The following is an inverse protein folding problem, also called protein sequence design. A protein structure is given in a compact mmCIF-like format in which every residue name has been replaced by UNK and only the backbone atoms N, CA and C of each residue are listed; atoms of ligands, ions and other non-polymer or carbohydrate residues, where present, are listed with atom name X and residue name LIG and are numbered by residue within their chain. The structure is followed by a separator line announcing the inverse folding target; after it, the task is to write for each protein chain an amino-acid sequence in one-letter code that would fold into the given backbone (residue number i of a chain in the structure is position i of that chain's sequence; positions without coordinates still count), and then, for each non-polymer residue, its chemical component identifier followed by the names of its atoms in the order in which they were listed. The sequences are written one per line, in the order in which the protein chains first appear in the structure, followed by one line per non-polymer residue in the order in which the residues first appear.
data_IF_478679262413
#
_entry.id   IF_478679262413
#
_cell.length_a   1.000
_cell.length_b   1.000
_cell.length_c   1.000
_cell.angle_alpha   90.00
_cell.angle_beta   90.00
_cell.angle_gamma   90.00
#
_symmetry.space_group_name_H-M   'P 1'
#
loop_
_entity.id
_entity.type
_entity.pdbx_description
1 polymer ?
#
# COMPACT_ATOMS: atom_id res chain seq x y z
N UNK A 1 1.73 -25.55 -23.14
CA UNK A 1 2.60 -23.83 -22.98
C UNK A 1 1.46 -23.37 -21.87
N UNK A 2 1.18 -22.99 -20.65
CA UNK A 2 0.44 -23.22 -19.39
C UNK A 2 0.15 -21.22 -19.68
N UNK A 3 -1.08 -21.24 -20.24
CA UNK A 3 -1.44 -19.61 -20.38
C UNK A 3 -1.35 -19.12 -18.65
N UNK A 4 -0.48 -17.63 -18.18
CA UNK A 4 -0.50 -17.45 -17.05
C UNK A 4 -1.96 -16.91 -17.12
N UNK A 5 -2.76 -17.30 -16.18
CA UNK A 5 -3.86 -17.36 -16.07
C UNK A 5 -4.23 -15.77 -14.86
N UNK A 6 -2.82 -15.10 -14.08
CA UNK A 6 -2.93 -14.05 -13.80
C UNK A 6 -2.56 -12.88 -14.40
N UNK A 7 -1.98 -13.41 -15.60
CA UNK A 7 -1.47 -12.29 -16.53
C UNK A 7 -2.70 -11.80 -17.87
N UNK A 8 -3.79 -13.03 -17.56
CA UNK A 8 -4.98 -12.80 -18.52
C UNK A 8 -6.08 -12.00 -17.65
N UNK A 9 -6.13 -12.49 -16.72
CA UNK A 9 -7.21 -11.76 -15.57
C UNK A 9 -6.58 -10.54 -15.65
N UNK A 10 -5.30 -9.88 -15.36
CA UNK A 10 -5.29 -8.21 -15.64
C UNK A 10 -5.09 -7.80 -16.81
N UNK A 11 -4.92 -8.61 -17.76
CA UNK A 11 -5.38 -7.78 -19.27
C UNK A 11 -6.87 -7.41 -19.67
N UNK A 12 -7.27 -8.40 -18.64
CA UNK A 12 -9.40 -8.28 -18.82
C UNK A 12 -9.63 -7.20 -18.37
N UNK A 13 -9.06 -7.04 -16.76
CA UNK A 13 -9.25 -6.00 -16.22
C UNK A 13 -9.00 -4.95 -16.70
N UNK A 14 -7.56 -4.39 -17.24
CA UNK A 14 -7.36 -3.28 -17.96
C UNK A 14 -8.08 -2.89 -18.74
N UNK A 15 -8.57 -3.81 -19.71
CA UNK A 15 -9.54 -3.49 -20.94
C UNK A 15 -11.22 -3.03 -20.62
N UNK A 16 -11.52 -3.39 -19.44
CA UNK A 16 -12.70 -3.59 -18.60
C UNK A 16 -12.04 -2.02 -18.31
N UNK A 17 -11.40 -1.91 -17.54
CA UNK A 17 -11.23 -0.49 -16.54
C UNK A 17 -10.89 0.62 -17.84
N UNK A 18 -10.55 0.48 -18.83
CA UNK A 18 -10.52 1.80 -19.64
C UNK A 18 -12.28 2.13 -20.43
N UNK A 19 -12.77 1.05 -20.26
CA UNK A 19 -14.48 1.70 -20.52
C UNK A 19 -15.01 2.57 -19.63
N UNK A 20 -14.48 2.46 -18.48
CA UNK A 20 -15.25 3.30 -17.06
C UNK A 20 -14.49 4.06 -17.12
N UNK A 21 -15.43 5.26 -16.67
CA UNK A 21 -15.30 6.63 -15.68
C UNK A 21 -14.94 6.13 -14.22
N UNK A 22 -14.45 7.93 -14.11
CA UNK A 22 -14.68 8.21 -12.47
C UNK A 22 -16.38 8.09 -11.98
N UNK A 23 -17.15 8.18 -12.85
CA UNK A 23 -18.29 8.40 -12.36
C UNK A 23 -19.26 7.11 -12.27
N UNK A 24 -18.41 6.31 -13.40
CA UNK A 24 -19.18 5.00 -13.23
C UNK A 24 -18.55 4.09 -11.70
N UNK A 25 -17.53 4.66 -11.69
CA UNK A 25 -16.90 3.48 -10.26
C UNK A 25 -17.77 4.55 -9.20
N UNK A 26 -17.90 5.41 -9.27
CA UNK A 26 -18.70 6.19 -7.92
C UNK A 26 -20.06 6.11 -7.89
N UNK A 27 -21.12 5.35 -8.96
CA UNK A 27 -22.02 5.15 -9.09
C UNK A 27 -22.26 3.60 -9.15
N UNK A 28 -21.18 2.88 -8.96
CA UNK A 28 -21.28 1.59 -9.01
C UNK A 28 -20.78 0.98 -7.58
N UNK A 29 -20.54 1.52 -6.67
CA UNK A 29 -19.84 1.35 -5.16
C UNK A 29 -19.90 2.66 -4.39
N UNK A 30 -20.38 2.49 -3.07
CA UNK A 30 -19.95 3.28 -1.79
C UNK A 30 -18.57 3.14 -1.86
N UNK A 31 -18.27 4.39 -1.16
CA UNK A 31 -16.46 5.14 -1.44
C UNK A 31 -15.94 3.73 -0.03
N UNK A 32 -14.52 3.68 -0.15
CA UNK A 32 -13.54 4.41 -0.68
C UNK A 32 -13.38 4.63 -1.99
N UNK A 33 -14.05 4.96 -3.58
CA UNK A 33 -13.93 5.12 -4.63
C UNK A 33 -12.64 5.88 -5.28
N UNK A 34 -12.17 6.65 -4.43
CA UNK A 34 -11.00 7.57 -4.59
C UNK A 34 -9.59 7.03 -4.14
N UNK A 35 -9.58 5.87 -3.26
CA UNK A 35 -8.53 5.74 -3.07
C UNK A 35 -7.01 4.26 -3.55
N UNK A 36 -6.63 3.65 -3.10
CA UNK A 36 -5.67 2.95 -3.84
C UNK A 36 -6.07 1.42 -3.76
N UNK A 37 -7.02 1.27 -2.68
CA UNK A 37 -7.23 -0.13 -2.67
C UNK A 37 -8.77 -0.81 -3.09
N UNK A 38 -9.56 0.50 -3.36
CA UNK A 38 -10.93 0.04 -4.33
C UNK A 38 -11.13 1.22 -5.00
N UNK A 39 -10.32 2.45 -5.16
CA UNK A 39 -10.87 2.95 -6.42
C UNK A 39 -9.98 3.62 -7.64
N UNK A 40 -10.00 4.69 -8.05
CA UNK A 40 -9.31 4.98 -8.78
C UNK A 40 -7.80 5.28 -8.88
N UNK A 41 -7.08 5.73 -7.94
CA UNK A 41 -6.21 5.57 -7.73
C UNK A 41 -5.27 3.83 -7.90
N UNK A 42 -5.57 2.96 -7.29
CA UNK A 42 -5.67 1.60 -7.68
C UNK A 42 -5.77 1.33 -9.08
N UNK A 43 -6.68 2.13 -9.79
CA UNK A 43 -6.70 1.65 -11.33
C UNK A 43 -5.79 2.22 -11.75
N UNK A 44 -5.43 3.65 -11.76
CA UNK A 44 -3.99 4.46 -12.27
C UNK A 44 -2.91 3.67 -11.62
N UNK A 45 -2.87 3.03 -10.45
CA UNK A 45 -1.96 2.09 -10.10
C UNK A 45 -1.36 1.17 -11.10
N UNK A 46 -2.50 0.16 -11.38
CA UNK A 46 -2.18 -1.02 -11.89
C UNK A 46 -2.14 -0.68 -13.50
N UNK A 47 -2.50 0.52 -13.84
CA UNK A 47 -2.42 1.27 -15.57
C UNK A 47 -0.37 1.67 -15.21
N UNK A 48 0.01 2.13 -14.33
CA UNK A 48 1.16 2.47 -14.00
C UNK A 48 2.20 1.17 -14.18
N UNK A 49 1.75 0.21 -13.38
CA UNK A 49 2.41 -0.86 -13.55
C UNK A 49 2.38 -2.16 -14.48
N UNK A 50 1.38 -1.59 -15.71
CA UNK A 50 1.11 -2.17 -16.79
C UNK A 50 2.20 -1.73 -17.74
N UNK A 51 2.47 -0.41 -17.50
CA UNK A 51 3.50 0.61 -18.72
C UNK A 51 4.71 0.07 -18.16
N UNK A 52 5.45 -0.31 -17.20
CA UNK A 52 6.47 -0.96 -16.95
C UNK A 52 6.87 -2.11 -17.20
N UNK A 53 6.00 -3.00 -17.97
CA UNK A 53 6.39 -4.24 -18.61
C UNK A 53 5.60 -4.00 -19.91
N UNK A 54 5.36 -3.20 -20.16
CA UNK A 54 4.39 -2.99 -21.88
C UNK A 54 5.50 -2.57 -23.05
N UNK A 55 4.98 -3.34 -24.50
CA UNK A 55 5.59 -2.40 -25.67
C UNK A 55 5.27 -0.87 -26.10
N UNK A 56 3.94 -0.23 -25.54
CA UNK A 56 4.15 0.89 -25.17
C UNK A 56 3.57 1.41 -23.72
N UNK A 57 4.35 2.07 -23.15
CA UNK A 57 4.12 2.56 -21.84
C UNK A 57 3.28 3.72 -22.09
N UNK A 58 3.06 4.14 -23.10
CA UNK A 58 2.54 5.66 -23.14
C UNK A 58 1.37 5.32 -22.92
N UNK A 59 0.58 4.34 -23.72
CA UNK A 59 -0.86 4.57 -23.37
C UNK A 59 -1.87 4.21 -22.11
N UNK A 60 -0.54 3.20 -21.50
CA UNK A 60 -0.71 2.87 -19.99
C UNK A 60 -0.92 4.27 -19.14
N UNK A 61 0.63 4.92 -19.51
CA UNK A 61 1.05 6.03 -18.35
C UNK A 61 -0.21 7.70 -18.57
N UNK A 62 -0.79 7.53 -19.98
CA UNK A 62 -2.15 8.64 -20.29
C UNK A 62 -3.51 8.24 -19.20
N UNK A 63 -3.33 6.98 -19.69
CA UNK A 63 -4.69 6.02 -18.79
C UNK A 63 -4.78 6.09 -17.34
N UNK A 64 -3.52 5.83 -16.73
CA UNK A 64 -2.72 6.35 -15.06
C UNK A 64 -3.59 7.98 -14.99
N UNK A 65 -2.84 8.71 -16.12
CA UNK A 65 -2.89 9.84 -15.41
C UNK A 65 -4.41 10.32 -15.81
N UNK A 66 -5.39 9.80 -16.78
CA UNK A 66 -6.75 10.55 -16.98
C UNK A 66 -7.39 9.88 -15.53
N UNK A 67 -7.33 8.80 -14.88
CA UNK A 67 -7.68 8.59 -14.00
C UNK A 67 -7.15 9.29 -12.23
N UNK A 68 -6.20 9.73 -12.16
CA UNK A 68 -5.56 10.52 -11.58
C UNK A 68 -5.99 12.61 -11.11
N UNK A 69 -6.38 12.40 -12.46
CA UNK A 69 -6.88 14.07 -12.74
C UNK A 69 -8.51 13.78 -12.73
N UNK A 70 -8.90 12.55 -12.93
CA UNK A 70 -10.24 12.96 -12.76
C UNK A 70 -10.29 12.58 -11.26
N UNK A 71 -9.75 12.08 -10.32
CA UNK A 71 -9.82 12.14 -8.83
C UNK A 71 -9.60 13.53 -8.31
N UNK A 72 -8.73 14.72 -9.18
CA UNK A 72 -8.66 15.63 -8.95
C UNK A 72 -9.59 16.79 -9.31
N UNK A 73 -10.26 16.47 -9.95
CA UNK A 73 -11.16 17.25 -10.68
C UNK A 73 -12.26 16.70 -9.91
N UNK A 74 -13.16 15.91 -9.58
CA UNK A 74 -13.71 15.88 -8.40
C UNK A 74 -13.90 16.22 -7.18
N UNK A 75 -12.89 16.45 -6.90
CA UNK A 75 -12.40 17.68 -5.82
C UNK A 75 -12.08 16.54 -4.57
N UNK A 76 -11.45 16.53 -3.62
CA UNK A 76 -10.97 15.36 -2.41
C UNK A 76 -12.03 15.67 -1.61
N UNK A 77 -13.18 15.70 -1.85
CA UNK A 77 -14.52 15.64 -0.80
C UNK A 77 -14.03 14.23 -0.13
N UNK A 78 -14.24 14.90 1.40
CA UNK A 78 -13.48 13.55 2.53
C UNK A 78 -14.42 12.33 1.88
N UNK A 79 -15.87 12.07 1.38
CA UNK A 79 -16.95 11.31 1.03
C UNK A 79 -16.01 10.46 0.25
N UNK A 80 -15.14 10.94 -1.03
CA UNK A 80 -14.46 9.88 -1.52
C UNK A 80 -13.32 8.90 -1.06
N UNK A 81 -13.11 9.26 0.15
CA UNK A 81 -12.32 8.04 0.92
C UNK A 81 -12.86 7.44 2.09
N UNK A 82 -13.87 7.55 2.31
CA UNK A 82 -14.62 7.16 3.60
C UNK A 82 -15.24 6.07 3.59
N UNK A 83 -14.87 5.07 3.94
CA UNK A 83 -15.39 3.37 4.09
C UNK A 83 -17.04 3.07 5.32
N UNK A 84 -17.94 3.48 4.73
CA UNK A 84 -19.21 3.10 5.82
C UNK A 84 -18.49 1.81 6.67
N UNK A 85 -18.38 1.17 6.80
CA UNK A 85 -18.08 0.14 7.65
C UNK A 85 -16.80 0.34 9.01
N UNK A 86 -15.54 1.32 8.37
CA UNK A 86 -14.73 1.77 9.16
C UNK A 86 -15.66 3.60 9.68
N UNK A 87 -16.43 3.87 9.62
CA UNK A 87 -16.38 5.08 9.87
C UNK A 87 -16.76 5.57 11.51
N UNK A 88 -16.77 4.14 12.74
CA UNK A 88 -16.98 4.44 13.77
C UNK A 88 -15.48 5.22 14.56
N UNK A 89 -14.43 4.95 13.13
CA UNK A 89 -13.02 5.46 14.14
C UNK A 89 -13.09 6.23 13.11
N UNK A 90 -13.02 7.70 13.75
CA UNK A 90 -12.71 8.64 13.18
C UNK A 90 -10.50 8.75 12.51
N UNK A 91 -10.00 7.90 13.13
CA UNK A 91 -8.52 7.85 13.21
C UNK A 91 -8.75 6.84 11.75
N UNK A 92 -9.74 6.07 11.18
CA UNK A 92 -9.10 5.83 9.67
C UNK A 92 -9.94 6.25 8.83
N UNK A 93 -10.56 7.66 9.12
CA UNK A 93 -11.01 8.34 8.08
C UNK A 93 -10.09 9.02 7.57
N UNK A 94 -9.50 9.31 8.46
CA UNK A 94 -7.95 10.24 7.52
C UNK A 94 -6.63 9.86 7.55
N UNK A 95 -6.58 9.45 6.12
CA UNK A 95 -5.16 9.76 5.58
C UNK A 95 -4.30 8.35 5.83
N UNK A 96 -4.58 7.16 5.38
CA UNK A 96 -4.10 6.40 4.85
C UNK A 96 -3.16 6.18 3.56
N UNK A 97 -2.19 5.17 3.40
CA UNK A 97 -2.16 4.19 2.29
C UNK A 97 -2.85 3.87 1.27
N UNK A 98 -3.44 2.90 2.10
CA UNK A 98 -4.97 2.18 1.15
C UNK A 98 -5.71 2.74 0.93
N UNK A 99 -6.55 3.35 2.02
CA UNK A 99 -8.18 3.93 1.57
C UNK A 99 -8.08 5.35 1.63
N UNK A 100 -6.76 6.37 1.77
CA UNK A 100 -6.54 7.32 2.17
C UNK A 100 -6.42 8.28 0.69
N UNK A 101 -5.89 9.28 0.76
CA UNK A 101 -5.15 10.35 -0.25
C UNK A 101 -3.86 10.03 0.08
N UNK A 102 -2.97 9.49 0.89
CA UNK A 102 -1.78 9.56 1.02
C UNK A 102 -1.35 8.21 -0.29
N UNK A 103 -2.16 7.34 -0.76
CA UNK A 103 -2.18 6.65 -1.32
C UNK A 103 -1.96 6.99 -3.22
N UNK A 104 -2.63 7.84 -3.05
CA UNK A 104 -3.10 8.76 -4.39
C UNK A 104 -1.79 9.74 -4.84
N UNK A 105 -0.86 10.04 -3.47
CA UNK A 105 0.37 10.96 -3.48
C UNK A 105 1.27 9.94 -3.81
N UNK A 106 1.39 8.64 -3.44
CA UNK A 106 2.31 8.01 -4.10
C UNK A 106 1.87 7.40 -5.22
N UNK A 107 1.16 7.51 -6.02
CA UNK A 107 0.49 6.81 -6.89
C UNK A 107 1.08 8.30 -8.28
N UNK A 108 1.06 9.41 -7.58
CA UNK A 108 0.83 10.68 -8.53
C UNK A 108 2.24 10.36 -8.86
N UNK A 109 2.97 10.54 -7.39
CA UNK A 109 4.89 10.67 -7.55
C UNK A 109 5.42 9.75 -8.95
N UNK A 110 4.85 8.51 -8.44
CA UNK A 110 5.45 7.29 -9.94
C UNK A 110 4.86 7.28 -10.92
N UNK A 111 3.49 8.19 -11.60
CA UNK A 111 3.16 8.66 -12.72
C UNK A 111 4.00 10.06 -12.94
N UNK A 112 4.16 10.49 -12.48
CA UNK A 112 5.15 12.08 -13.15
C UNK A 112 6.25 12.06 -12.79
N UNK A 113 6.99 10.91 -12.18
CA UNK A 113 8.63 10.41 -12.55
C UNK A 113 8.32 9.84 -14.03
N UNK A 114 7.85 8.79 -14.46
CA UNK A 114 7.64 8.15 -15.55
C UNK A 114 7.43 8.99 -17.18
N UNK A 115 6.42 9.76 -16.69
CA UNK A 115 5.97 11.19 -17.52
C UNK A 115 7.07 12.13 -17.51
N UNK A 116 8.20 12.47 -16.85
CA UNK A 116 9.30 13.10 -17.11
C UNK A 116 8.47 14.36 -16.56
N UNK A 117 7.78 14.71 -15.64
CA UNK A 117 7.53 15.71 -14.91
C UNK A 117 8.02 16.37 -13.77
N UNK A 118 9.53 16.46 -13.22
CA UNK A 118 10.24 16.91 -12.53
C UNK A 118 9.33 17.42 -11.10
N UNK A 119 8.65 18.58 -11.81
CA UNK A 119 8.39 19.67 -10.79
C UNK A 119 6.56 18.81 -10.24
N UNK A 120 6.32 18.20 -11.00
CA UNK A 120 4.86 17.37 -10.05
C UNK A 120 5.33 16.02 -9.32
N UNK A 121 6.49 15.30 -10.00
CA UNK A 121 7.28 14.20 -9.13
C UNK A 121 7.34 15.05 -7.49
N UNK A 122 8.42 15.77 -7.59
CA UNK A 122 8.80 17.01 -6.18
C UNK A 122 7.35 17.40 -5.36
N UNK A 123 7.14 17.56 -6.11
CA UNK A 123 5.77 18.09 -4.91
C UNK A 123 5.20 16.91 -4.46
N UNK A 124 5.11 15.92 -5.70
CA UNK A 124 4.10 14.57 -4.97
C UNK A 124 5.09 14.15 -4.16
N UNK A 125 6.29 13.90 -4.29
CA UNK A 125 6.71 13.16 -3.00
C UNK A 125 7.32 13.82 -1.66
N UNK A 126 7.31 15.53 -1.91
CA UNK A 126 7.43 16.12 -0.86
C UNK A 126 6.28 16.16 0.31
N UNK A 127 5.06 15.86 -0.45
CA UNK A 127 3.45 15.79 0.38
C UNK A 127 3.54 14.12 0.38
N UNK A 128 3.78 13.16 -0.18
CA UNK A 128 3.93 11.69 0.73
C UNK A 128 4.58 11.74 2.06
N UNK A 129 5.97 12.36 1.92
CA UNK A 129 6.67 12.09 2.71
C UNK A 129 6.57 12.93 4.21
N UNK A 130 5.63 14.10 4.15
CA UNK A 130 4.90 14.63 5.29
C UNK A 130 4.11 13.58 5.71
N UNK A 131 3.32 13.56 4.93
CA UNK A 131 2.32 12.11 5.15
C UNK A 131 3.01 11.24 5.85
N UNK A 132 3.95 10.81 5.20
CA UNK A 132 4.27 9.40 5.93
C UNK A 132 4.75 9.30 7.05
N UNK A 133 5.83 10.48 7.53
CA UNK A 133 6.30 10.95 8.60
C UNK A 133 5.71 11.36 9.65
N UNK A 134 4.38 12.00 9.32
CA UNK A 134 3.47 12.03 10.36
C UNK A 134 2.52 10.74 11.02
N UNK A 135 2.93 9.83 10.04
CA UNK A 135 2.29 8.51 10.60
C UNK A 135 3.14 7.37 10.80
N UNK A 136 4.60 7.70 10.95
CA UNK A 136 5.48 7.30 11.80
C UNK A 136 5.08 6.20 13.37
N UNK A 137 4.53 6.99 13.95
CA UNK A 137 3.71 6.65 14.86
C UNK A 137 2.64 5.93 14.94
N UNK A 138 1.55 5.54 13.75
CA UNK A 138 0.75 5.13 14.14
C UNK A 138 1.04 3.47 13.89
N UNK A 139 0.18 2.39 13.60
CA UNK A 139 0.02 0.90 13.96
C UNK A 139 1.38 0.03 13.19
N UNK A 140 1.94 -0.20 13.15
CA UNK A 140 3.25 -0.98 12.41
C UNK A 140 2.72 -1.54 11.68
N UNK A 141 1.16 -1.91 11.38
CA UNK A 141 1.12 -3.11 10.52
C UNK A 141 0.60 -2.64 8.56
N UNK A 142 0.86 -3.31 7.83
CA UNK A 142 0.80 -3.43 6.33
C UNK A 142 -0.14 -2.79 5.37
N UNK A 143 -1.67 -2.54 6.07
CA UNK A 143 -2.17 -1.93 5.63
C UNK A 143 -2.74 -0.06 5.67
N UNK A 144 -2.47 0.12 7.03
CA UNK A 144 -2.88 1.86 7.79
C UNK A 144 -1.38 2.01 8.24
N UNK A 145 -0.59 1.08 8.32
CA UNK A 145 0.53 1.61 9.36
C UNK A 145 2.41 1.95 8.71
N UNK A 146 2.60 2.13 9.58
CA UNK A 146 4.12 1.80 8.91
C UNK A 146 5.24 1.08 8.14
N UNK A 147 4.62 -0.04 8.59
CA UNK A 147 5.47 -1.16 7.15
C UNK A 147 5.02 -0.83 6.01
N UNK A 148 3.56 -0.49 5.53
CA UNK A 148 2.87 -0.30 4.33
C UNK A 148 3.41 1.20 3.62
N UNK A 149 3.54 2.05 4.53
CA UNK A 149 4.25 3.30 4.34
C UNK A 149 5.87 2.98 4.12
N UNK A 150 6.39 2.32 4.68
CA UNK A 150 8.19 1.62 3.96
C UNK A 150 8.13 0.83 3.18
N UNK A 151 7.11 0.34 2.52
CA UNK A 151 6.85 -0.52 1.39
C UNK A 151 6.73 0.87 -0.19
N UNK A 152 5.58 1.54 0.73
CA UNK A 152 5.34 2.67 -0.62
C UNK A 152 7.03 3.71 -1.05
N UNK A 153 7.68 3.85 -0.17
CA UNK A 153 8.56 4.22 -0.02
C UNK A 153 10.17 3.91 -0.75
N UNK A 154 10.22 2.59 -0.26
CA UNK A 154 10.58 1.95 -0.74
C UNK A 154 10.58 1.58 -2.36
N UNK A 155 9.27 1.11 -2.59
CA UNK A 155 9.01 1.14 -4.03
C UNK A 155 9.81 2.84 -4.97
N UNK A 156 8.99 3.93 -4.55
CA UNK A 156 9.39 4.77 -5.29
C UNK A 156 10.91 5.06 -5.35
N UNK A 157 11.93 4.45 -3.96
CA UNK A 157 13.43 4.69 -4.25
C UNK A 157 13.66 3.94 -5.29
N UNK A 158 13.50 2.75 -5.06
CA UNK A 158 13.64 1.73 -6.53
C UNK A 158 13.75 1.98 -7.41
N UNK A 159 12.51 2.74 -7.68
CA UNK A 159 12.11 3.25 -9.02
C UNK A 159 12.69 4.10 -9.40
N UNK A 160 12.55 5.53 -8.83
CA UNK A 160 13.08 6.53 -9.56
C UNK A 160 14.49 6.68 -8.91
N UNK A 161 15.08 5.70 -8.17
CA UNK A 161 16.65 6.32 -7.68
C UNK A 161 16.23 7.55 -6.65
N UNK A 162 15.62 8.23 -6.31
CA UNK A 162 15.40 9.33 -5.66
C UNK A 162 16.30 9.06 -4.16
N UNK A 163 17.39 10.07 -4.16
CA UNK A 163 17.92 9.83 -2.54
C UNK A 163 16.77 10.33 -0.91
N UNK A 164 15.72 11.33 -1.46
CA UNK A 164 14.96 11.57 -0.61
C UNK A 164 14.13 10.46 -0.06
N UNK A 165 13.25 9.65 -1.24
CA UNK A 165 12.59 8.44 -1.11
C UNK A 165 13.29 7.68 -0.62
N UNK A 166 14.38 7.58 -0.88
CA UNK A 166 15.79 6.33 0.07
C UNK A 166 15.83 6.41 1.61
N UNK A 167 15.80 7.76 1.66
CA UNK A 167 16.36 8.06 3.17
C UNK A 167 14.39 8.43 3.97
N UNK A 168 13.47 8.21 3.19
CA UNK A 168 12.07 7.85 4.13
C UNK A 168 11.82 6.64 4.42
N UNK A 169 12.38 5.79 3.10
CA UNK A 169 12.53 3.96 3.35
C UNK A 169 13.20 3.76 4.55
N UNK A 170 14.34 4.32 4.78
CA UNK A 170 15.43 4.22 5.32
C UNK A 170 14.86 4.84 7.01
N UNK A 171 14.28 5.70 7.12
CA UNK A 171 13.81 6.32 8.04
C UNK A 171 12.48 5.20 8.88
N UNK A 172 11.35 4.94 7.95
CA UNK A 172 10.25 4.29 8.27
C UNK A 172 10.94 2.64 8.85
N UNK A 173 11.77 2.22 7.87
CA UNK A 173 12.72 0.46 8.07
C UNK A 173 13.22 0.90 9.65
N UNK A 174 13.97 1.77 10.19
CA UNK A 174 14.54 2.05 10.93
C UNK A 174 13.77 2.16 12.56
N UNK A 175 12.45 3.39 12.39
CA UNK A 175 10.95 2.83 13.08
C UNK A 175 10.89 2.09 13.25
N UNK A 176 10.26 0.86 12.22
CA UNK A 176 9.73 -0.79 12.65
C UNK A 176 10.61 -1.49 14.05
N UNK A 177 11.86 -1.15 13.60
CA UNK A 177 13.14 -1.70 14.58
C UNK A 177 12.96 -1.43 16.05
N UNK A 178 12.42 0.12 16.32
CA UNK A 178 12.57 0.97 17.24
C UNK A 178 12.12 0.15 18.51
N UNK A 179 12.35 -0.38 19.93
CA UNK A 179 11.45 -0.26 20.68
C UNK A 179 9.76 0.53 20.48
N UNK A 180 8.92 -0.05 21.36
CA UNK A 180 7.78 0.72 21.45
C UNK A 180 8.08 2.08 22.53
N UNK A 181 7.07 3.24 22.31
CA UNK A 181 6.82 4.13 22.77
C UNK A 181 6.42 3.90 24.26
N UNK A 182 6.64 5.03 25.39
CA UNK A 182 6.01 4.58 26.37
C UNK A 182 4.25 4.58 26.19
N UNK A 183 3.22 3.39 26.41
CA UNK A 183 2.19 3.59 26.58
C UNK A 183 1.86 3.30 24.94
N UNK A 184 2.40 2.78 24.18
CA UNK A 184 2.13 1.99 22.89
C UNK A 184 2.58 0.46 22.93
N UNK A 185 1.81 -0.22 22.37
CA UNK A 185 1.68 -1.69 22.53
C UNK A 185 3.05 -2.08 21.04
N UNK A 186 3.60 -2.91 21.43
CA UNK A 186 4.62 -3.43 20.68
C UNK A 186 3.78 -4.09 19.30
N UNK A 187 4.28 -4.00 18.10
CA UNK A 187 3.45 -4.72 17.31
C UNK A 187 3.79 -5.89 17.39
N UNK A 188 4.59 -6.70 17.94
CA UNK A 188 4.76 -8.24 18.32
C UNK A 188 3.43 -8.90 18.93
N UNK A 189 2.84 -7.75 19.70
CA UNK A 189 1.60 -8.05 20.61
C UNK A 189 0.10 -7.90 19.81
N UNK A 190 0.33 -7.85 18.33
CA UNK A 190 -0.81 -7.68 17.53
C UNK A 190 -1.63 -9.11 17.69
N UNK A 191 -2.86 -9.12 17.80
CA UNK A 191 -3.62 -10.36 17.86
C UNK A 191 -4.12 -10.97 16.37
N UNK A 192 -4.07 -9.84 15.59
CA UNK A 192 -3.99 -10.39 14.39
C UNK A 192 -2.19 -10.85 13.72
N UNK A 193 -2.54 -11.81 12.60
CA UNK A 193 -0.93 -12.48 12.74
C UNK A 193 -1.22 -12.32 10.83
N UNK A 194 -2.30 -12.07 10.37
CA UNK A 194 -2.53 -12.06 8.67
C UNK A 194 -1.14 -10.60 8.37
N UNK A 195 -1.40 -10.46 6.77
CA UNK A 195 -0.16 -9.45 6.10
C UNK A 195 -0.76 -8.32 6.51
N UNK A 196 -1.88 -8.30 6.08
CA UNK A 196 -2.43 -6.72 5.84
C UNK A 196 -2.46 -6.11 7.27
N UNK A 197 -2.81 -7.03 8.75
CA UNK A 197 -3.54 -5.56 9.36
C UNK A 197 -2.58 -6.77 10.68
N UNK A 198 -2.15 -7.53 10.61
CA UNK A 198 -0.79 -8.05 11.29
C UNK A 198 0.41 -8.62 11.63
N UNK A 199 0.77 -9.11 11.91
CA UNK A 199 2.57 -9.58 12.27
C UNK A 199 2.99 -9.53 10.93
N UNK A 200 2.71 -10.48 10.27
CA UNK A 200 3.00 -11.11 9.17
C UNK A 200 3.63 -9.74 7.96
N UNK A 201 2.92 -9.07 7.79
CA UNK A 201 3.32 -7.69 7.18
C UNK A 201 4.49 -6.70 7.81
N UNK A 202 4.60 -6.95 9.00
CA UNK A 202 5.59 -6.11 9.96
C UNK A 202 6.82 -6.93 9.64
N UNK A 203 6.88 -8.19 9.60
CA UNK A 203 8.17 -8.94 9.68
C UNK A 203 7.98 -8.75 8.37
N UNK A 204 7.56 -9.44 7.24
CA UNK A 204 7.97 -9.21 5.88
C UNK A 204 8.59 -7.82 5.89
N UNK A 205 8.17 -6.20 5.90
CA UNK A 205 9.00 -4.76 5.82
C UNK A 205 10.03 -5.20 6.56
N UNK A 206 10.27 -5.84 7.75
CA UNK A 206 11.42 -5.98 8.61
C UNK A 206 12.76 -6.53 7.54
N UNK A 207 12.11 -7.40 6.93
CA UNK A 207 12.93 -8.53 6.67
C UNK A 207 13.53 -8.30 4.81
N UNK A 208 12.69 -7.31 4.37
CA UNK A 208 13.13 -6.56 3.36
C UNK A 208 13.93 -5.43 3.30
N UNK A 209 13.50 -4.33 4.75
CA UNK A 209 14.69 -3.28 5.16
C UNK A 209 16.04 -3.79 5.64
N UNK A 210 16.11 -5.62 6.31
CA UNK A 210 17.35 -5.52 6.51
C UNK A 210 18.11 -6.15 5.31
N UNK A 211 17.27 -6.77 4.24
CA UNK A 211 18.02 -7.20 2.70
C UNK A 211 18.59 -6.06 2.32
N UNK A 212 17.52 -5.18 1.80
CA UNK A 212 17.98 -3.66 1.20
C UNK A 212 19.27 -2.74 1.80
N UNK A 213 19.32 -2.94 3.14
CA UNK A 213 19.90 -2.23 3.50
C UNK A 213 21.35 -3.08 4.56
N UNK A 214 21.53 -4.50 4.09
CA UNK A 214 22.66 -5.13 5.25
C UNK A 214 22.32 -4.74 6.90
N UNK A 215 21.64 -4.37 7.27
CA UNK A 215 21.35 -3.86 8.87
C UNK A 215 20.64 -5.29 8.93
N UNK A 216 21.47 -5.89 10.01
CA UNK A 216 21.27 -7.29 10.90
C UNK A 216 20.04 -6.94 11.97
N UNK A 217 19.22 -7.77 11.50
CA UNK A 217 18.09 -7.98 12.56
C UNK A 217 18.30 -8.17 13.86
N UNK A 218 18.06 -7.35 15.25
CA UNK A 218 17.63 -7.92 16.05
C UNK A 218 17.49 -9.38 16.57
N UNK A 219 18.58 -9.87 17.22
CA UNK A 219 18.01 -11.68 17.82
C UNK A 219 17.04 -11.80 18.30
N UNK A 220 15.90 -10.84 19.20
CA UNK A 220 14.59 -10.80 19.47
C UNK A 220 13.39 -11.19 18.40
N UNK A 221 13.41 -10.99 17.07
CA UNK A 221 12.89 -11.08 15.25
C UNK A 221 12.92 -12.54 15.14
N UNK A 222 13.75 -13.00 15.38
CA UNK A 222 14.11 -14.86 15.21
C UNK A 222 12.56 -15.45 16.25
N UNK A 223 13.14 -15.21 17.35
CA UNK A 223 11.97 -15.76 18.49
C UNK A 223 10.81 -15.23 18.28
N UNK A 224 10.48 -14.04 17.91
CA UNK A 224 9.22 -13.56 17.77
C UNK A 224 8.52 -14.22 16.45
N UNK A 225 9.60 -14.27 15.31
CA UNK A 225 9.09 -15.61 14.13
C UNK A 225 8.67 -16.82 14.76
N UNK A 226 9.55 -17.20 15.55
CA UNK A 226 9.37 -18.75 15.75
C UNK A 226 8.00 -18.45 16.68
N UNK A 227 7.86 -17.44 17.32
CA UNK A 227 6.10 -17.72 17.92
C UNK A 227 5.02 -17.73 17.26
N UNK A 228 5.42 -16.58 15.86
CA UNK A 228 4.30 -16.53 14.84
C UNK A 228 4.09 -17.72 14.35
N UNK A 229 4.72 -18.82 13.84
CA UNK A 229 4.97 -20.07 13.21
C UNK A 229 4.20 -20.71 13.95
N UNK A 230 4.41 -21.12 15.26
CA UNK A 230 3.57 -21.63 16.02
C UNK A 230 2.03 -21.32 16.47
N UNK A 231 1.87 -20.20 16.23
CA UNK A 231 0.67 -19.46 16.37
C UNK A 231 -0.34 -19.93 14.89
N UNK A 232 0.38 -19.77 13.51
CA UNK A 232 -0.07 -20.30 12.59
C UNK A 232 -0.77 -21.75 12.32
N UNK A 233 0.23 -22.68 13.07
CA UNK A 233 -0.24 -24.26 13.39
C UNK A 233 -1.27 -24.28 13.79
N UNK A 234 -1.88 -23.76 14.97
CA UNK A 234 -3.40 -23.67 15.71
C UNK A 234 -4.40 -23.40 14.48
N UNK A 235 -5.22 -24.81 14.66
CA UNK A 235 -6.58 -24.77 13.87
C UNK A 235 -7.56 -23.83 13.92
N UNK A 236 -7.39 -22.72 13.29
CA UNK A 236 -8.16 -21.27 13.74
C UNK A 236 -10.20 -22.08 13.77
N UNK A 237 -10.21 -22.26 15.19
CA UNK A 237 -11.73 -22.60 15.05
C UNK A 237 -12.74 -21.62 14.05
N UNK A 238 -13.41 -21.95 13.64
CA UNK A 238 -14.76 -21.17 12.45
C UNK A 238 -14.11 -20.54 11.59
N UNK A 239 -13.23 -20.12 11.17
CA UNK A 239 -12.70 -19.84 9.94
C UNK A 239 -13.23 -20.53 8.75
N UNK A 240 -13.65 -20.12 7.94
CA UNK A 240 -14.17 -20.79 6.06
C UNK A 240 -13.16 -21.02 5.59
N UNK A 241 -12.74 -21.85 5.01
CA UNK A 241 -11.71 -22.74 4.01
C UNK A 241 -11.42 -21.97 3.54
N UNK A 242 -12.08 -20.84 2.53
CA UNK A 242 -11.43 -19.99 1.74
C UNK A 242 -11.01 -18.56 2.54
N UNK A 243 -11.22 -17.77 4.06
CA UNK A 243 -10.61 -16.82 4.24
C UNK A 243 -9.58 -17.26 4.73
N UNK A 244 -9.23 -18.52 5.50
CA UNK A 244 -7.82 -18.96 5.65
C UNK A 244 -6.92 -18.79 4.32
N UNK A 245 -7.39 -18.96 2.64
CA UNK A 245 -6.15 -18.46 1.70
C UNK A 245 -6.24 -17.08 1.26
N UNK A 246 -6.78 -15.96 1.88
CA UNK A 246 -6.60 -14.78 1.52
C UNK A 246 -5.07 -14.44 1.94
N UNK A 247 -4.26 -13.95 1.13
CA UNK A 247 -3.43 -12.75 2.13
C UNK A 247 -3.30 -12.33 2.86
N UNK A 248 -3.96 -11.25 2.66
CA UNK A 248 -4.99 -10.48 3.86
C UNK A 248 -5.24 -11.02 5.21
N UNK A 249 -5.71 -12.32 4.89
CA UNK A 249 -6.13 -12.86 6.39
C UNK A 249 -5.02 -14.08 7.14
N UNK A 250 -4.13 -14.20 6.58
CA UNK A 250 -2.87 -14.90 7.00
C UNK A 250 -3.21 -16.05 6.28
N UNK A 251 -2.65 -16.15 5.07
CA UNK A 251 -2.80 -17.06 4.53
C UNK A 251 -1.61 -18.14 4.95
N UNK A 252 -1.61 -19.37 5.31
CA UNK A 252 -1.58 -20.51 5.96
C UNK A 252 -1.05 -21.52 5.23
#
# INVERSE_FOLDING_TARGET
MSTNVLAEAARLYLKEARRLSYDDVRASQHPPYASLTFGAAGIAYVNWRAAQGAPSPAAHLTEARRWLDAVARAGLTADGYVTPHYASTLAMRERSLATGPDGLRLVRALVAFDLAEPRAFTRELETFERCASARADRPAEFLLGTAGYFHAARSLAKHTGSPRAQTLARTLGRRLLAPPRPGQSHWTRLRNLGFARGQAGVFHALLEFSRDTGAALPAWISAALDRLARRLTRPMAGASSWLRRSFCNGAS
#
